data_IF_675997371635
#
_entry.id   IF_675997371635
#
_cell.length_a   1.000
_cell.length_b   1.000
_cell.length_c   1.000
_cell.angle_alpha   90.00
_cell.angle_beta   90.00
_cell.angle_gamma   90.00
#
_symmetry.space_group_name_H-M   'P 1'
#
loop_
_entity.id
_entity.type
_entity.pdbx_description
1 polymer ?
#
# COMPACT_ATOMS: atom_id res chain seq x y z
N UNK A 1 2.07 14.23 -11.53
CA UNK A 1 3.11 12.95 -11.27
C UNK A 1 2.51 11.44 -11.53
N UNK A 2 1.54 11.42 -12.85
CA UNK A 2 1.05 10.10 -12.94
C UNK A 2 2.68 9.04 -13.50
N UNK A 3 1.96 7.85 -13.07
CA UNK A 3 3.14 7.13 -13.89
C UNK A 3 4.18 6.79 -13.46
N UNK A 4 5.01 7.14 -11.98
CA UNK A 4 6.09 6.98 -11.48
C UNK A 4 6.04 5.39 -10.54
N UNK A 5 4.35 5.24 -9.88
CA UNK A 5 4.47 4.17 -8.86
C UNK A 5 3.84 2.87 -9.83
N UNK A 6 4.22 1.87 -9.48
CA UNK A 6 2.92 0.59 -9.47
C UNK A 6 3.10 -0.08 -8.29
N UNK A 7 1.63 -0.65 -8.28
CA UNK A 7 0.92 -1.28 -7.37
C UNK A 7 0.73 -2.62 -7.46
N UNK A 8 0.98 -3.57 -6.57
CA UNK A 8 0.49 -5.29 -7.41
C UNK A 8 0.57 -5.85 -5.84
N UNK A 9 -0.22 -6.46 -5.88
CA UNK A 9 -1.00 -7.76 -5.09
C UNK A 9 -0.83 -9.12 -5.37
N UNK A 10 -0.92 -10.04 -3.99
CA UNK A 10 -1.16 -11.18 -4.18
C UNK A 10 -2.93 -11.74 -4.68
N UNK A 11 -3.43 -10.83 -4.45
CA UNK A 11 -5.21 -11.24 -4.55
C UNK A 11 -6.28 -11.21 -6.00
N UNK A 12 -4.69 -11.09 -6.88
CA UNK A 12 -5.50 -11.27 -8.27
C UNK A 12 -6.64 -12.31 -8.35
N UNK A 13 -6.10 -13.31 -7.97
CA UNK A 13 -6.93 -14.47 -8.17
C UNK A 13 -8.56 -14.62 -7.46
N UNK A 14 -8.16 -13.42 -6.18
CA UNK A 14 -9.99 -13.19 -5.56
C UNK A 14 -10.49 -12.04 -5.76
N UNK A 15 -10.08 -11.74 -7.53
CA UNK A 15 -10.96 -10.38 -7.87
C UNK A 15 -9.94 -9.26 -7.86
N UNK A 16 -8.96 -8.87 -7.40
CA UNK A 16 -8.25 -7.53 -7.10
C UNK A 16 -7.87 -6.92 -8.69
N UNK A 17 -8.44 -5.71 -9.02
CA UNK A 17 -8.54 -5.25 -10.16
C UNK A 17 -6.79 -4.00 -9.74
N UNK A 18 -6.76 -3.33 -11.49
CA UNK A 18 -5.51 -2.86 -11.46
C UNK A 18 -4.36 -2.95 -11.38
N UNK A 19 -3.60 -4.30 -11.14
CA UNK A 19 -2.56 -4.86 -11.09
C UNK A 19 -1.51 -3.99 -11.79
N UNK A 20 -0.16 -3.81 -11.17
CA UNK A 20 0.70 -2.89 -12.04
C UNK A 20 -0.13 -1.34 -12.77
N UNK A 21 -0.66 -0.66 -12.13
CA UNK A 21 -0.66 0.78 -12.42
C UNK A 21 -1.50 1.77 -10.97
N UNK A 22 -1.18 2.84 -10.61
CA UNK A 22 -1.61 3.55 -9.90
C UNK A 22 -2.62 3.48 -8.86
N UNK A 23 -3.63 2.51 -9.40
CA UNK A 23 -4.54 3.16 -8.80
C UNK A 23 -5.31 1.37 -8.56
N UNK A 24 -4.66 0.51 -8.03
CA UNK A 24 -4.71 -0.73 -7.21
C UNK A 24 -6.25 -0.84 -6.66
N UNK A 25 -6.62 -1.70 -6.61
CA UNK A 25 -8.06 -2.13 -6.39
C UNK A 25 -7.72 -3.66 -5.61
N UNK A 26 -7.04 -3.36 -4.38
CA UNK A 26 -6.98 -5.16 -3.36
C UNK A 26 -8.20 -5.11 -2.84
N UNK A 27 -9.10 -6.66 -3.54
CA UNK A 27 -10.04 -7.37 -2.54
C UNK A 27 -9.67 -7.44 -1.11
N UNK A 28 -10.49 -7.46 -0.28
CA UNK A 28 -10.07 -7.96 1.15
C UNK A 28 -11.50 -7.68 2.08
N UNK A 29 -11.50 -9.19 2.93
CA UNK A 29 -12.51 -9.72 3.64
C UNK A 29 -12.64 -8.73 5.56
N UNK A 30 -13.15 -8.49 6.24
CA UNK A 30 -12.88 -8.10 7.80
C UNK A 30 -11.63 -9.78 8.21
N UNK A 31 -10.79 -8.93 8.78
CA UNK A 31 -9.62 -10.20 9.96
C UNK A 31 -8.34 -10.14 8.66
N UNK A 32 -8.29 -9.83 7.37
CA UNK A 32 -7.64 -9.80 6.29
C UNK A 32 -6.38 -8.88 7.27
N UNK A 33 -5.17 -9.17 6.85
CA UNK A 33 -3.74 -8.68 7.08
C UNK A 33 -3.14 -8.13 6.06
N UNK A 34 -2.97 -6.74 6.02
CA UNK A 34 -2.14 -6.71 4.83
C UNK A 34 -1.04 -6.37 5.05
N UNK A 35 -0.09 -6.51 4.04
CA UNK A 35 1.25 -5.70 4.43
C UNK A 35 2.07 -5.39 3.40
N UNK A 36 2.25 -4.46 3.28
CA UNK A 36 2.82 -2.80 2.15
C UNK A 36 4.64 -3.18 2.78
N UNK A 37 5.38 -3.33 1.39
CA UNK A 37 6.40 -2.81 0.98
C UNK A 37 6.50 -2.54 0.06
N UNK A 38 7.62 -1.80 -0.35
CA UNK A 38 8.23 -0.38 -1.22
C UNK A 38 9.60 -1.65 -2.19
N UNK A 39 9.55 -1.38 -3.29
CA UNK A 39 10.97 -1.68 -3.71
C UNK A 39 11.49 -0.54 -4.72
N UNK A 40 12.51 -0.40 -5.31
CA UNK A 40 13.44 1.14 -6.07
C UNK A 40 13.26 -0.25 -7.86
N UNK A 41 13.09 0.21 -8.79
CA UNK A 41 13.48 -0.46 -10.04
C UNK A 41 15.25 0.03 -10.27
N UNK A 42 15.69 0.55 -9.70
CA UNK A 42 16.97 1.43 -9.92
C UNK A 42 17.82 0.79 -8.58
N UNK A 43 18.72 0.56 -8.99
CA UNK A 43 19.77 -0.44 -7.91
C UNK A 43 20.17 -0.43 -6.83
N UNK A 44 20.46 1.25 -6.87
CA UNK A 44 21.04 2.43 -6.13
C UNK A 44 19.55 3.22 -5.50
N UNK A 45 18.40 3.52 -5.93
CA UNK A 45 17.82 4.14 -5.49
C UNK A 45 16.75 3.88 -3.96
N UNK A 46 17.50 4.76 -3.12
CA UNK A 46 16.78 4.74 -1.63
C UNK A 46 15.06 5.13 -1.66
N UNK A 47 14.15 4.06 -1.23
CA UNK A 47 12.79 3.88 -1.20
C UNK A 47 12.40 4.12 -0.38
N UNK A 48 11.76 4.27 0.54
CA UNK A 48 10.85 3.35 1.90
C UNK A 48 9.24 4.66 1.65
N UNK A 49 8.22 3.47 2.31
CA UNK A 49 6.87 4.11 2.65
C UNK A 49 7.17 5.18 3.88
N UNK A 50 7.12 6.15 4.26
CA UNK A 50 6.64 7.02 5.05
C UNK A 50 5.68 7.17 5.74
N UNK A 51 4.33 6.94 4.95
CA UNK A 51 2.86 6.78 5.68
C UNK A 51 1.99 6.46 4.54
N UNK A 52 0.98 5.36 5.19
CA UNK A 52 0.03 5.02 5.04
C UNK A 52 -1.25 5.71 5.54
N UNK A 53 -2.12 6.35 4.74
CA UNK A 53 -3.23 7.02 5.00
C UNK A 53 -4.37 6.71 4.24
N UNK A 54 -5.04 6.42 5.25
CA UNK A 54 -5.97 5.25 5.04
C UNK A 54 -7.18 5.72 6.81
N UNK A 55 -8.48 5.54 6.29
CA UNK A 55 -9.32 5.55 7.54
C UNK A 55 -8.69 4.91 8.60
N UNK A 56 -8.62 4.60 9.73
CA UNK A 56 -7.66 3.81 10.98
C UNK A 56 -9.34 2.97 11.13
N UNK A 57 -10.70 3.52 11.48
CA UNK A 57 -11.91 2.80 11.75
C UNK A 57 -11.67 1.46 10.81
N UNK A 58 -11.18 1.32 9.71
CA UNK A 58 -10.91 0.36 8.38
C UNK A 58 -9.92 -0.57 8.45
N UNK A 59 -8.60 0.12 8.67
CA UNK A 59 -7.64 -0.67 8.95
C UNK A 59 -6.45 0.63 9.28
N UNK A 60 -5.65 0.13 10.38
CA UNK A 60 -4.71 1.08 11.10
C UNK A 60 -3.56 0.60 10.65
N UNK A 61 -2.45 0.99 9.69
CA UNK A 61 -1.50 0.66 9.13
C UNK A 61 -0.30 1.07 10.91
N UNK A 62 0.67 -0.05 10.70
CA UNK A 62 1.93 0.02 11.71
C UNK A 62 3.44 -0.29 11.00
N UNK A 63 3.81 0.83 11.06
CA UNK A 63 5.57 0.41 10.63
C UNK A 63 5.81 -0.72 11.49
N UNK A 64 6.90 -1.68 11.15
CA UNK A 64 7.32 -2.57 11.91
C UNK A 64 8.80 -2.80 10.94
N UNK A 65 10.26 -3.89 11.33
CA UNK A 65 10.87 -4.06 11.08
C UNK A 65 11.24 -5.58 11.23
N UNK A 66 12.04 -6.35 10.23
CA UNK A 66 12.43 -7.52 10.32
C UNK A 66 13.05 -7.58 11.31
N UNK A 67 13.07 -8.51 12.24
CA UNK A 67 14.25 -8.99 13.26
C UNK A 67 15.23 -9.07 12.86
N UNK A 68 16.54 -8.45 12.72
CA UNK A 68 17.52 -8.71 12.52
C UNK A 68 18.24 -8.08 11.39
N UNK A 69 17.49 -7.20 10.86
CA UNK A 69 17.16 -6.27 9.23
C UNK A 69 17.08 -5.38 9.99
N UNK A 70 17.42 -4.50 8.58
CA UNK A 70 16.98 -2.61 8.69
C UNK A 70 15.64 -2.79 7.53
N UNK A 71 15.56 -3.90 6.94
CA UNK A 71 14.28 -4.00 6.15
C UNK A 71 12.90 -4.07 6.68
N UNK A 72 12.09 -2.72 6.35
CA UNK A 72 11.24 -2.01 6.91
C UNK A 72 9.81 -2.38 6.23
N UNK A 73 8.79 -3.05 6.54
CA UNK A 73 7.27 -2.86 6.15
C UNK A 73 6.06 -2.46 6.93
N UNK A 74 5.05 -2.28 6.56
CA UNK A 74 4.13 -1.88 6.86
C UNK A 74 3.04 -2.90 6.83
N UNK A 75 1.93 -2.42 8.07
CA UNK A 75 1.04 -4.02 8.34
C UNK A 75 0.00 -3.39 8.77
N UNK A 76 -1.21 -4.11 8.53
CA UNK A 76 -2.38 -3.65 8.81
C UNK A 76 -3.16 -4.94 8.50
N UNK A 77 -4.66 -4.48 9.75
CA UNK A 77 -5.40 -5.34 9.90
C UNK A 77 -6.71 -5.10 9.41
N UNK A 78 -7.93 -5.42 8.43
CA UNK A 78 -9.00 -4.65 8.17
C UNK A 78 -9.83 -5.12 9.40
N UNK A 79 -10.38 -3.99 10.15
CA UNK A 79 -11.11 -4.08 11.05
C UNK A 79 -12.78 -4.52 10.56
N UNK A 80 -12.78 -4.11 10.04
CA UNK A 80 -15.00 -4.20 8.91
C UNK A 80 -14.71 -4.20 7.88
N UNK A 81 -15.93 -4.88 7.55
CA UNK A 81 -16.39 -5.06 6.21
C UNK A 81 -16.10 -3.80 5.58
N UNK A 82 -15.22 -3.79 4.18
CA UNK A 82 -15.48 -2.85 2.82
C UNK A 82 -16.14 -3.02 1.81
N UNK A 83 -16.70 -1.74 1.23
CA UNK A 83 -17.57 -1.76 0.37
C UNK A 83 -16.33 -1.36 -0.68
N UNK A 84 -16.02 -0.13 -0.74
CA UNK A 84 -14.56 0.58 -1.42
C UNK A 84 -14.08 1.89 -0.30
N UNK A 85 -12.98 1.55 0.22
CA UNK A 85 -12.37 2.81 0.41
C UNK A 85 -11.10 3.37 -0.17
N UNK A 86 -10.64 4.48 -0.44
CA UNK A 86 -9.61 5.34 -0.67
C UNK A 86 -8.70 5.09 0.32
N UNK A 87 -7.52 4.73 -0.28
CA UNK A 87 -6.26 5.54 0.55
C UNK A 87 -4.90 6.02 0.00
N UNK A 88 -4.04 6.55 0.70
CA UNK A 88 -2.78 6.99 -0.38
C UNK A 88 -1.59 6.34 0.45
N UNK A 89 -0.23 6.48 -0.64
CA UNK A 89 0.93 6.21 0.52
C UNK A 89 1.82 7.22 0.06
N UNK A 90 2.56 8.13 1.23
CA UNK A 90 3.83 8.50 1.13
C UNK A 90 5.23 7.78 0.80
N UNK A 91 5.87 8.34 0.48
CA UNK A 91 7.20 7.91 0.10
C UNK A 91 8.04 8.99 -0.16
N UNK A 92 9.66 8.07 0.59
CA UNK A 92 10.69 8.61 0.42
C UNK A 92 11.44 8.18 -0.85
N UNK A 93 11.69 8.89 -1.54
CA UNK A 93 12.29 8.49 -3.08
C UNK A 93 13.54 8.98 -2.97
N UNK A 94 14.76 8.19 -3.40
CA UNK A 94 16.48 9.03 -3.57
C UNK A 94 17.13 9.81 -2.28
N UNK A 95 17.43 11.23 -2.62
CA UNK A 95 18.13 12.13 -2.15
C UNK A 95 16.63 13.34 -1.89
N UNK A 96 15.31 13.10 -2.03
CA UNK A 96 14.58 14.06 -1.95
C UNK A 96 14.24 14.31 -0.04
N UNK A 97 14.36 15.27 0.56
CA UNK A 97 13.77 15.54 1.98
C UNK A 97 11.81 14.94 1.89
N UNK A 98 11.54 16.01 0.88
CA UNK A 98 9.69 15.83 0.61
C UNK A 98 9.37 14.21 0.37
N UNK A 99 8.40 13.93 1.66
CA UNK A 99 7.76 12.99 1.01
C UNK A 99 7.02 12.66 -0.40
N UNK A 100 6.86 11.63 -1.61
CA UNK A 100 5.89 12.09 -2.86
C UNK A 100 4.69 11.21 -2.26
N UNK A 101 3.19 11.77 -2.30
CA UNK A 101 2.22 11.13 -2.01
C UNK A 101 1.74 10.58 -3.67
N UNK A 102 1.08 9.44 -3.68
CA UNK A 102 0.66 8.85 -4.60
C UNK A 102 -0.23 9.87 -5.19
N UNK A 103 -0.14 9.97 -6.73
CA UNK A 103 -1.27 11.09 -7.57
C UNK A 103 -2.76 10.48 -7.53
N UNK A 104 -2.78 8.86 -7.73
CA UNK A 104 -4.04 8.82 -7.96
C UNK A 104 -4.73 7.88 -6.36
N UNK A 105 -5.46 7.66 -6.23
CA UNK A 105 -6.13 6.71 -4.52
C UNK A 105 -5.92 5.47 -5.21
N UNK A 106 -5.36 4.52 -4.43
CA UNK A 106 -5.39 3.22 -3.97
C UNK A 106 -6.66 2.71 -3.41
N UNK A 107 -7.52 1.38 -3.59
CA UNK A 107 -8.89 1.24 -2.92
C UNK A 107 -8.43 0.12 -2.72
N UNK A 108 -9.01 -0.27 -1.28
CA UNK A 108 -9.58 -1.63 -0.67
C UNK A 108 -10.68 -1.84 -0.96
N UNK A 109 -11.40 -2.93 -1.76
CA UNK A 109 -12.44 -3.44 -2.03
C UNK A 109 -13.11 -4.64 -1.99
N UNK A 110 -14.32 -4.26 -0.61
CA UNK A 110 -15.28 -5.40 -0.40
C UNK A 110 -14.94 -7.11 -1.71
N UNK A 111 -14.89 -8.32 -0.76
CA UNK A 111 -15.35 -9.65 -1.92
C UNK A 111 -16.87 -9.79 -2.68
N UNK A 112 -17.74 -8.81 -2.00
CA UNK A 112 -19.11 -9.23 -2.22
C UNK A 112 -19.38 -7.35 -3.07
N UNK A 113 -18.44 -6.96 -3.38
CA UNK A 113 -18.37 -5.40 -3.98
C UNK A 113 -18.81 -5.02 -5.04
#
# INVERSE_FOLDING_TARGET
>A
MSGQVYFMDTNKANGSTNQGTENLKTVVEAGDRLVWTVISLECEAYAAIDEIVIDEDYCKPEKKTYEGTDVSYWIGTVKKDVKIIPYNIKFKAGTRAEPITTASSLYLVGKDA
#
